data_IF_564387721652
#
_entry.id   IF_564387721652
#
_cell.length_a   1.000
_cell.length_b   1.000
_cell.length_c   1.000
_cell.angle_alpha   90.00
_cell.angle_beta   90.00
_cell.angle_gamma   90.00
#
_symmetry.space_group_name_H-M   'P 1'
#
loop_
_entity.id
_entity.type
_entity.pdbx_description
1 polymer ?
#
# COMPACT_ATOMS: atom_id res chain seq x y z
N UNK A 1 14.31 -3.60 4.78
CA UNK A 1 14.00 -1.85 4.59
C UNK A 1 12.42 -1.71 4.95
N UNK A 2 12.59 -0.34 5.70
CA UNK A 2 11.46 -0.02 6.13
C UNK A 2 10.52 0.91 5.67
N UNK A 3 9.38 1.28 5.83
CA UNK A 3 8.51 2.27 5.08
C UNK A 3 7.24 2.68 6.20
N UNK A 4 6.55 3.63 5.84
CA UNK A 4 5.51 4.06 6.23
C UNK A 4 4.56 4.06 5.18
N UNK A 5 3.27 3.58 4.79
CA UNK A 5 2.52 3.79 3.66
C UNK A 5 1.31 4.32 3.67
N UNK A 6 0.75 5.20 3.26
CA UNK A 6 -0.45 6.14 2.79
C UNK A 6 -1.28 5.30 1.89
N UNK A 7 -2.68 5.62 2.32
CA UNK A 7 -4.06 5.22 1.79
C UNK A 7 -4.04 5.22 0.43
N UNK A 8 -2.97 5.99 -0.38
CA UNK A 8 -3.54 5.72 -1.63
C UNK A 8 -2.13 5.11 -2.08
N UNK A 9 -1.25 4.70 -1.84
CA UNK A 9 -0.32 3.36 -1.82
C UNK A 9 -1.24 2.21 -1.49
N UNK A 10 -1.96 1.88 -0.79
CA UNK A 10 -2.66 0.48 -1.00
C UNK A 10 -3.73 0.67 -1.69
N UNK A 11 -4.69 1.52 -2.29
CA UNK A 11 -5.55 1.70 -3.13
C UNK A 11 -4.84 1.19 -4.69
N UNK A 12 -3.73 1.95 -4.90
CA UNK A 12 -3.12 1.39 -5.58
C UNK A 12 -2.57 -0.15 -5.96
N UNK A 13 -2.78 -1.12 -4.70
CA UNK A 13 -2.28 -2.45 -5.28
C UNK A 13 -3.72 -3.26 -5.69
N UNK A 14 -5.20 -2.24 -5.46
CA UNK A 14 -6.83 -2.93 -5.99
C UNK A 14 -6.74 -2.63 -7.43
N UNK A 15 -6.98 -1.47 -7.17
CA UNK A 15 -7.25 -0.42 -7.88
C UNK A 15 -5.97 0.01 -9.76
N UNK A 16 -6.69 -0.98 -10.74
CA UNK A 16 -6.26 -0.57 -12.00
C UNK A 16 -5.48 0.44 -12.40
N UNK A 17 -4.08 1.19 -13.09
CA UNK A 17 -4.36 2.30 -13.44
C UNK A 17 -4.44 3.58 -12.48
N UNK A 18 -4.46 3.23 -11.33
CA UNK A 18 -3.68 4.19 -10.07
C UNK A 18 -2.07 4.95 -10.31
N UNK A 19 -1.84 5.79 -10.25
CA UNK A 19 -0.40 6.26 -9.89
C UNK A 19 0.26 5.25 -9.70
N UNK A 20 1.74 5.25 -9.95
CA UNK A 20 2.72 4.16 -9.37
C UNK A 20 1.56 2.84 -9.15
N UNK A 21 0.77 2.26 -9.44
CA UNK A 21 0.57 0.96 -9.02
C UNK A 21 1.79 0.24 -10.06
N UNK A 22 2.30 -0.26 -10.63
CA UNK A 22 3.66 -0.96 -10.92
C UNK A 22 4.32 -0.74 -9.79
N UNK A 23 4.67 0.11 -9.06
CA UNK A 23 5.91 0.19 -7.61
C UNK A 23 5.02 -0.22 -6.31
N UNK A 24 3.80 0.03 -6.92
CA UNK A 24 2.74 -0.03 -5.10
C UNK A 24 2.88 -1.72 -5.22
N UNK A 25 2.02 -2.18 -6.18
CA UNK A 25 2.20 -3.84 -6.35
C UNK A 25 3.62 -4.56 -5.89
N UNK A 26 4.66 -4.55 -6.42
CA UNK A 26 6.15 -4.59 -6.30
C UNK A 26 6.49 -4.31 -4.86
N UNK A 27 6.04 -3.30 -4.15
CA UNK A 27 6.24 -3.23 -2.66
C UNK A 27 5.05 -4.07 -2.06
N UNK A 28 4.12 -4.31 -2.18
CA UNK A 28 3.01 -5.58 -1.40
C UNK A 28 3.64 -7.00 -1.74
N UNK A 29 4.22 -7.09 -3.04
CA UNK A 29 4.92 -8.11 -3.06
C UNK A 29 6.26 -8.67 -2.17
N UNK A 30 6.86 -7.73 -2.22
CA UNK A 30 8.18 -7.63 -1.36
C UNK A 30 7.95 -7.78 0.05
N UNK A 31 6.52 -7.10 0.47
CA UNK A 31 6.51 -7.62 1.45
C UNK A 31 5.79 -8.58 2.24
N UNK A 32 5.16 -8.98 1.24
CA UNK A 32 4.61 -10.76 1.19
C UNK A 32 5.69 -11.40 1.17
N UNK A 33 6.87 -10.81 0.55
CA UNK A 33 8.04 -12.34 1.10
C UNK A 33 8.72 -11.78 2.21
N UNK A 34 8.37 -10.46 3.26
CA UNK A 34 9.08 -10.63 4.31
C UNK A 34 10.48 -9.92 4.09
N UNK A 35 10.64 -9.04 2.94
CA UNK A 35 11.63 -8.36 2.57
C UNK A 35 11.77 -7.00 2.79
N UNK A 36 10.78 -6.53 3.17
CA UNK A 36 10.29 -5.15 3.96
C UNK A 36 9.56 -5.15 4.64
N UNK A 37 9.30 -4.38 5.87
CA UNK A 37 8.18 -4.27 6.80
C UNK A 37 7.66 -2.56 6.37
N UNK A 38 6.31 -3.00 6.18
CA UNK A 38 5.44 -1.85 6.30
C UNK A 38 4.49 -1.38 7.78
N UNK A 39 4.87 -0.16 7.99
CA UNK A 39 3.98 1.02 9.06
C UNK A 39 2.97 1.33 8.66
N UNK A 40 1.81 1.74 9.39
CA UNK A 40 0.53 2.64 8.98
C UNK A 40 0.22 3.06 10.12
N UNK A 41 -0.28 4.52 9.57
CA UNK A 41 -1.33 4.68 10.72
C UNK A 41 -2.77 3.74 11.06
N UNK A 42 -3.23 3.99 12.42
CA UNK A 42 -4.20 3.22 13.17
C UNK A 42 -5.43 3.46 11.93
N UNK A 43 -5.51 5.07 11.52
CA UNK A 43 -6.14 5.51 10.99
C UNK A 43 -6.97 4.99 9.20
N UNK A 44 -5.59 3.95 8.58
CA UNK A 44 -5.41 3.66 7.44
C UNK A 44 -7.33 3.03 6.67
N UNK A 45 -7.37 2.23 7.76
CA UNK A 45 -8.63 0.97 7.60
C UNK A 45 -9.83 1.91 6.81
N UNK A 46 -10.05 3.08 7.84
CA UNK A 46 -10.51 4.09 7.02
C UNK A 46 -10.84 5.07 6.38
N UNK A 47 -9.38 5.43 5.83
CA UNK A 47 -9.12 5.99 4.72
C UNK A 47 -9.20 5.46 3.16
N UNK A 48 -8.96 3.69 3.52
CA UNK A 48 -9.51 2.61 2.53
C UNK A 48 -10.89 2.51 2.53
N UNK A 49 -11.90 2.66 3.58
CA UNK A 49 -12.97 2.40 3.09
C UNK A 49 -13.91 3.36 2.53
N UNK A 50 -13.63 4.62 2.67
CA UNK A 50 -13.82 6.04 2.42
C UNK A 50 -12.92 5.68 0.28
N UNK A 51 -12.39 5.17 -0.29
CA UNK A 51 -11.03 5.12 -1.11
C UNK A 51 -11.27 3.96 -2.19
N UNK A 52 -11.85 3.23 -1.65
CA UNK A 52 -12.18 1.52 -2.42
C UNK A 52 -14.10 1.42 -2.63
#
# INVERSE_FOLDING_TARGET
>A
MSYVVDASIVVAWFIPGEPWTVKARKLRDEYAEGLVRLYAPNILVYELNNSL
#
